data_IF_662588010521
#
_entry.id   IF_662588010521
#
_cell.length_a   1.000
_cell.length_b   1.000
_cell.length_c   1.000
_cell.angle_alpha   90.00
_cell.angle_beta   90.00
_cell.angle_gamma   90.00
#
_symmetry.space_group_name_H-M   'P 1'
#
loop_
_entity.id
_entity.type
_entity.pdbx_description
1 polymer ?
#
# COMPACT_ATOMS: atom_id res chain seq x y z
N UNK A 1 -1.55 -30.38 32.02
CA UNK A 1 -0.66 -28.99 31.76
C UNK A 1 -0.99 -28.83 29.68
N UNK A 2 -1.09 -27.48 30.16
CA UNK A 2 -2.49 -27.12 29.68
C UNK A 2 -2.23 -26.81 27.83
N UNK A 3 -2.40 -27.12 27.15
CA UNK A 3 -2.75 -26.55 25.28
C UNK A 3 -3.65 -26.25 25.17
N UNK A 4 -4.21 -25.00 25.51
CA UNK A 4 -5.05 -24.44 24.67
C UNK A 4 -4.82 -23.60 23.77
N UNK A 5 -5.14 -23.40 22.78
CA UNK A 5 -5.23 -22.37 21.71
C UNK A 5 -6.90 -21.85 21.89
N UNK A 6 -6.60 -20.23 22.65
CA UNK A 6 -7.48 -19.66 22.78
C UNK A 6 -7.01 -18.01 22.35
N UNK A 7 -7.14 -17.93 20.92
CA UNK A 7 -8.04 -16.15 20.84
C UNK A 7 -7.16 -15.35 21.22
N UNK A 8 -6.07 -14.77 20.40
CA UNK A 8 -5.86 -13.46 20.38
C UNK A 8 -6.19 -12.55 19.00
N UNK A 9 -7.12 -13.07 18.83
CA UNK A 9 -8.18 -12.08 17.50
C UNK A 9 -9.21 -11.09 18.12
N UNK A 10 -8.29 -10.01 18.63
CA UNK A 10 -8.69 -8.58 19.42
C UNK A 10 -7.68 -7.66 19.29
N UNK A 11 -8.16 -6.94 18.52
CA UNK A 11 -7.53 -5.36 18.31
C UNK A 11 -6.77 -4.35 17.75
N UNK A 12 -7.25 -5.22 15.96
CA UNK A 12 -6.41 -4.37 14.74
C UNK A 12 -7.79 -3.90 14.25
N UNK A 13 -7.61 -2.14 14.46
CA UNK A 13 -8.90 -1.29 14.11
C UNK A 13 -9.16 -2.18 12.38
N UNK A 14 -9.98 -2.39 11.86
CA UNK A 14 -10.43 -2.91 10.74
C UNK A 14 -11.18 -1.67 10.18
N UNK A 15 -10.85 -0.17 10.48
CA UNK A 15 -11.56 0.93 9.93
C UNK A 15 -10.33 1.53 9.37
N UNK A 16 -10.58 2.29 8.17
CA UNK A 16 -9.70 3.00 7.40
C UNK A 16 -8.69 2.33 6.54
N UNK A 17 -8.30 1.30 6.22
CA UNK A 17 -8.60 0.73 4.15
C UNK A 17 -9.41 1.25 3.78
N UNK A 18 -8.91 2.22 3.06
CA UNK A 18 -9.55 3.36 1.95
C UNK A 18 -10.46 2.56 1.53
N UNK A 19 -12.35 3.22 2.12
CA UNK A 19 -13.29 2.04 0.30
C UNK A 19 -12.94 3.04 -1.00
N UNK A 20 -11.64 2.22 -1.27
CA UNK A 20 -10.94 3.07 -2.24
C UNK A 20 -12.49 2.41 -3.09
N UNK A 21 -12.92 3.25 -4.04
CA UNK A 21 -14.60 2.96 -4.88
C UNK A 21 -14.00 2.32 -5.86
N UNK A 22 -14.53 0.74 -5.59
CA UNK A 22 -14.42 -0.26 -6.77
C UNK A 22 -14.76 0.12 -7.97
N UNK A 23 -13.60 0.41 -8.96
CA UNK A 23 -13.76 0.83 -10.19
C UNK A 23 -15.02 0.19 -11.10
N UNK A 24 -15.93 0.93 -11.33
CA UNK A 24 -17.35 0.72 -12.13
C UNK A 24 -17.09 0.55 -13.29
N UNK A 25 -16.26 0.11 -13.71
CA UNK A 25 -16.04 -0.54 -15.61
C UNK A 25 -15.25 0.29 -15.85
N UNK A 26 -14.79 -0.12 -17.23
CA UNK A 26 -13.12 0.45 -17.67
C UNK A 26 -12.46 0.77 -17.43
N UNK A 27 -13.48 2.27 -17.54
CA UNK A 27 -12.92 3.90 -17.12
C UNK A 27 -12.16 3.92 -16.03
N UNK A 28 -12.78 3.83 -14.97
CA UNK A 28 -12.77 3.50 -13.49
C UNK A 28 -11.52 2.76 -13.48
N UNK A 29 -11.30 1.91 -14.12
CA UNK A 29 -10.20 0.80 -14.06
C UNK A 29 -8.94 1.29 -14.53
N UNK A 30 -9.17 2.27 -15.56
CA UNK A 30 -7.90 3.27 -16.08
C UNK A 30 -7.61 4.24 -15.63
N UNK A 31 -8.50 5.22 -14.93
CA UNK A 31 -8.82 6.03 -13.86
C UNK A 31 -7.54 5.64 -12.38
N UNK A 32 -8.01 4.29 -11.62
CA UNK A 32 -7.15 3.86 -10.92
C UNK A 32 -5.79 3.35 -11.35
N UNK A 33 -5.42 2.76 -12.74
CA UNK A 33 -3.94 2.52 -12.73
C UNK A 33 -3.04 3.72 -12.89
N UNK A 34 -3.80 4.49 -13.48
CA UNK A 34 -3.50 6.03 -13.68
C UNK A 34 -3.08 6.81 -11.82
N UNK A 35 -3.92 6.73 -11.21
CA UNK A 35 -3.80 6.64 -9.89
C UNK A 35 -2.54 6.06 -9.25
N UNK A 36 -2.26 5.21 -9.54
CA UNK A 36 -1.11 4.17 -8.52
C UNK A 36 -0.08 4.39 -9.41
N UNK A 37 -0.07 4.81 -11.06
CA UNK A 37 1.47 5.21 -11.53
C UNK A 37 2.15 6.19 -10.92
N UNK A 38 0.64 7.07 -10.63
CA UNK A 38 1.55 8.32 -10.17
C UNK A 38 1.93 8.45 -8.99
N UNK A 39 1.29 7.79 -7.83
CA UNK A 39 1.61 7.43 -6.54
C UNK A 39 3.19 6.61 -6.53
N UNK A 40 3.21 5.58 -6.97
CA UNK A 40 4.28 5.05 -7.61
C UNK A 40 5.53 6.02 -8.22
N UNK A 41 5.58 6.50 -8.68
CA UNK A 41 6.20 8.21 -9.19
C UNK A 41 6.72 9.00 -8.36
N UNK A 42 5.76 8.99 -7.81
CA UNK A 42 5.95 9.87 -6.02
C UNK A 42 6.58 9.80 -4.90
N UNK A 43 6.73 8.68 -4.64
CA UNK A 43 7.55 7.82 -3.98
C UNK A 43 8.72 7.53 -4.36
N UNK A 44 9.02 6.95 -5.97
CA UNK A 44 10.50 7.10 -6.34
C UNK A 44 11.23 8.56 -6.47
N UNK A 45 10.19 9.49 -6.52
CA UNK A 45 11.03 10.95 -6.56
C UNK A 45 11.34 11.15 -4.69
N UNK A 46 10.47 10.78 -4.30
CA UNK A 46 10.31 10.93 -2.71
C UNK A 46 11.54 10.30 -2.18
N UNK A 47 11.89 8.94 -2.33
CA UNK A 47 12.82 8.08 -2.33
C UNK A 47 14.15 8.57 -2.41
N UNK A 48 14.58 9.02 -4.21
CA UNK A 48 15.31 9.41 -4.67
C UNK A 48 16.35 11.26 -4.01
N UNK A 49 14.81 12.10 -3.66
CA UNK A 49 14.70 13.40 -3.10
C UNK A 49 15.16 13.66 -1.85
N UNK A 50 14.51 12.43 -0.70
CA UNK A 50 14.30 12.45 0.48
C UNK A 50 14.28 11.20 1.04
N UNK A 51 15.07 10.65 1.05
CA UNK A 51 14.64 8.99 1.57
C UNK A 51 14.75 9.01 3.27
N UNK A 52 14.58 10.25 3.95
CA UNK A 52 14.20 10.08 5.22
C UNK A 52 12.55 10.15 5.78
N UNK A 53 12.21 10.98 4.37
CA UNK A 53 10.53 10.61 4.25
C UNK A 53 9.95 9.42 4.00
N UNK A 54 10.72 8.65 3.56
CA UNK A 54 10.11 7.75 3.52
C UNK A 54 9.78 6.41 4.86
N UNK A 55 11.15 6.83 5.37
CA UNK A 55 11.49 6.10 6.73
C UNK A 55 10.21 6.55 8.16
N UNK A 56 9.42 8.15 7.82
CA UNK A 56 9.23 9.08 8.77
C UNK A 56 7.56 8.52 8.34
N UNK A 57 7.20 8.48 7.03
CA UNK A 57 5.90 7.04 6.89
C UNK A 57 5.87 5.93 7.13
N UNK A 58 6.64 5.50 7.86
CA UNK A 58 7.15 4.03 8.51
C UNK A 58 7.14 3.08 7.36
N UNK A 59 7.73 3.03 6.17
CA UNK A 59 8.13 2.54 4.72
C UNK A 59 9.52 2.11 5.07
N UNK A 60 9.95 1.91 4.75
CA UNK A 60 11.38 0.72 4.46
C UNK A 60 11.81 1.01 3.04
N UNK A 61 13.45 1.32 2.76
CA UNK A 61 13.10 1.32 1.36
C UNK A 61 13.41 0.20 0.42
N UNK A 62 13.61 -0.86 1.14
CA UNK A 62 12.90 -2.40 0.34
C UNK A 62 11.62 -2.49 -0.01
N UNK A 63 10.62 -2.07 0.81
CA UNK A 63 8.83 -2.22 0.73
C UNK A 63 8.94 -1.08 -0.51
N UNK A 64 9.37 0.11 -0.13
CA UNK A 64 9.15 1.38 -1.68
C UNK A 64 10.15 0.58 -2.91
N UNK A 65 11.18 -0.37 -2.94
CA UNK A 65 11.10 -0.83 -3.85
C UNK A 65 10.51 -2.36 -4.94
N UNK A 66 10.09 -2.99 -3.79
CA UNK A 66 8.81 -3.59 -3.50
C UNK A 66 7.91 -3.43 -4.22
N UNK A 67 7.31 -1.98 -3.73
CA UNK A 67 6.06 -1.50 -4.65
C UNK A 67 6.31 -0.41 -5.87
N UNK A 68 7.77 -0.52 -6.11
CA UNK A 68 7.86 -0.01 -7.63
C UNK A 68 8.08 -0.96 -8.88
N UNK A 69 8.55 -2.39 -8.01
CA UNK A 69 8.83 -3.15 -9.26
C UNK A 69 7.70 -4.09 -9.69
N UNK A 70 6.17 -3.92 -8.76
CA UNK A 70 4.76 -4.29 -9.15
C UNK A 70 4.48 -3.44 -10.43
N UNK A 71 4.00 -4.49 -11.20
CA UNK A 71 3.24 -4.17 -12.51
C UNK A 71 2.00 -3.19 -12.43
N UNK A 72 1.94 -2.80 -13.22
CA UNK A 72 0.55 -1.10 -13.08
C UNK A 72 -0.79 -1.96 -12.93
N UNK A 73 -0.93 -3.19 -13.47
CA UNK A 73 -2.28 -3.63 -13.05
C UNK A 73 -2.25 -4.85 -11.73
N UNK A 74 -1.00 -5.02 -10.92
CA UNK A 74 -1.32 -5.86 -9.83
C UNK A 74 -1.24 -4.78 -8.66
N UNK A 75 -2.40 -5.20 -7.61
CA UNK A 75 -2.69 -4.79 -6.30
C UNK A 75 -2.09 -5.85 -5.18
#
# INVERSE_FOLDING_TARGET
MNDTLASARAALPEKAVSSGRRPTGPRGMIAAWRERIRFRWDLKQMAEANPHLIDDIGLTRRQVEAEIVKRFWQV
#
